data_IF_850142328922
#
_entry.id   IF_850142328922
#
_cell.length_a   1.000
_cell.length_b   1.000
_cell.length_c   1.000
_cell.angle_alpha   90.00
_cell.angle_beta   90.00
_cell.angle_gamma   90.00
#
_symmetry.space_group_name_H-M   'P 1'
#
loop_
_entity.id
_entity.type
_entity.pdbx_description
1 polymer ?
#
# COMPACT_ATOMS: atom_id res chain seq x y z
N UNK A 1 -10.31 -4.34 -45.19
CA UNK A 1 -9.78 -3.04 -44.33
C UNK A 1 -9.03 -2.88 -43.94
N UNK A 2 -7.47 -1.71 -44.64
CA UNK A 2 -6.34 -1.62 -44.02
C UNK A 2 -6.64 -0.34 -43.00
N UNK A 3 -6.97 -0.50 -41.85
CA UNK A 3 -7.24 0.94 -40.63
C UNK A 3 -5.44 1.72 -41.18
N UNK A 4 -6.06 3.07 -41.66
CA UNK A 4 -4.63 4.29 -42.02
C UNK A 4 -3.72 4.44 -40.77
N UNK A 5 -2.14 4.11 -40.80
CA UNK A 5 -1.49 4.52 -39.87
C UNK A 5 -1.65 5.23 -39.32
N UNK A 6 -2.15 6.65 -39.51
CA UNK A 6 -2.62 7.99 -38.77
C UNK A 6 -4.07 7.44 -37.69
N UNK A 7 -4.86 6.65 -37.99
CA UNK A 7 -5.64 6.34 -37.11
C UNK A 7 -5.54 5.53 -36.41
N UNK A 8 -4.71 4.18 -36.47
CA UNK A 8 -4.00 3.84 -35.64
C UNK A 8 -3.20 4.52 -34.07
N UNK A 9 -2.27 5.43 -34.94
CA UNK A 9 -1.49 6.22 -33.97
C UNK A 9 -2.51 7.21 -33.43
N UNK A 10 -3.46 7.61 -33.40
CA UNK A 10 -4.22 8.43 -33.01
C UNK A 10 -5.11 7.74 -31.95
N UNK A 11 -5.48 6.37 -32.23
CA UNK A 11 -6.36 5.92 -30.91
C UNK A 11 -5.79 5.44 -30.24
N UNK A 12 -4.11 4.67 -30.55
CA UNK A 12 -3.16 4.61 -29.74
C UNK A 12 -3.02 5.47 -28.49
N UNK A 13 -2.42 6.99 -28.61
CA UNK A 13 -2.16 8.08 -28.02
C UNK A 13 -3.17 8.68 -27.09
N UNK A 14 -4.60 8.18 -27.54
CA UNK A 14 -5.77 8.44 -26.68
C UNK A 14 -6.08 6.94 -25.47
N UNK A 15 -5.84 6.28 -25.55
CA UNK A 15 -5.90 4.59 -24.65
C UNK A 15 -4.47 4.58 -24.02
N UNK A 16 -3.31 5.56 -24.52
CA UNK A 16 -2.40 5.01 -23.35
C UNK A 16 -1.92 6.04 -23.16
N UNK A 17 -1.36 6.30 -21.78
CA UNK A 17 -0.35 7.46 -21.26
C UNK A 17 0.63 6.88 -20.27
N UNK A 18 2.19 7.88 -20.56
CA UNK A 18 2.63 7.73 -19.30
C UNK A 18 3.29 8.63 -18.75
N UNK A 19 3.10 8.21 -17.25
CA UNK A 19 3.40 9.04 -16.34
C UNK A 19 4.96 8.59 -15.74
N UNK A 20 5.66 10.01 -15.18
CA UNK A 20 6.47 9.37 -14.43
C UNK A 20 6.83 9.53 -13.24
N UNK A 21 7.30 8.71 -12.44
CA UNK A 21 6.70 8.56 -10.81
C UNK A 21 7.55 9.13 -10.11
N UNK A 22 6.83 10.33 -9.57
CA UNK A 22 7.26 11.30 -8.60
C UNK A 22 7.53 11.63 -7.23
N UNK A 23 7.42 10.20 -6.66
CA UNK A 23 7.05 9.93 -5.06
C UNK A 23 8.17 8.50 -4.94
N UNK A 24 8.51 8.90 -3.46
CA UNK A 24 8.94 7.41 -3.24
C UNK A 24 8.02 6.54 -2.28
N UNK A 25 6.71 6.96 -2.12
CA UNK A 25 5.70 6.10 -1.50
C UNK A 25 5.35 4.78 -2.17
N UNK A 26 6.41 4.17 -3.43
CA UNK A 26 6.25 2.98 -4.03
C UNK A 26 7.95 2.59 -4.23
N UNK A 27 8.48 3.32 -3.20
CA UNK A 27 9.78 2.44 -3.50
C UNK A 27 10.25 1.46 -3.45
N UNK A 28 9.14 0.65 -2.47
CA UNK A 28 9.50 -1.11 -2.64
C UNK A 28 9.42 -1.80 -3.92
N UNK A 29 8.39 -1.34 -4.56
CA UNK A 29 7.83 -1.96 -6.24
C UNK A 29 8.34 -0.45 -7.18
N UNK A 30 8.49 0.31 -7.37
CA UNK A 30 8.31 1.52 -8.47
C UNK A 30 9.69 2.37 -8.14
N UNK A 31 10.39 2.70 -8.59
CA UNK A 31 12.00 4.12 -7.89
C UNK A 31 11.76 4.85 -8.71
N UNK A 32 11.90 6.20 -8.00
CA UNK A 32 11.96 7.56 -8.44
C UNK A 32 12.37 7.66 -9.94
N UNK A 33 11.71 8.05 -10.96
CA UNK A 33 11.79 8.61 -12.25
C UNK A 33 11.50 6.96 -13.13
N UNK A 34 10.80 6.14 -12.71
CA UNK A 34 10.63 5.12 -13.59
C UNK A 34 9.34 5.53 -14.35
N UNK A 35 9.17 5.38 -15.41
CA UNK A 35 8.38 5.78 -16.71
C UNK A 35 7.07 4.37 -16.43
N UNK A 36 5.77 4.92 -16.20
CA UNK A 36 4.56 3.69 -15.88
C UNK A 36 3.74 4.20 -17.12
N UNK A 37 3.65 2.93 -17.95
CA UNK A 37 2.14 3.48 -18.99
C UNK A 37 0.73 2.54 -18.47
N UNK A 38 0.29 3.48 -18.46
CA UNK A 38 -1.43 3.65 -18.07
C UNK A 38 -1.87 3.07 -18.99
N UNK A 39 -3.02 2.47 -18.74
CA UNK A 39 -4.12 2.11 -19.58
C UNK A 39 -4.90 2.73 -19.63
N UNK A 40 -6.06 3.28 -20.23
CA UNK A 40 -7.15 4.23 -19.64
C UNK A 40 -8.40 3.39 -20.29
N UNK A 41 -8.28 2.49 -21.00
CA UNK A 41 -9.63 1.80 -21.71
C UNK A 41 -10.03 1.14 -20.40
N UNK A 42 -9.67 0.75 -19.23
CA UNK A 42 -10.30 0.15 -18.11
C UNK A 42 -11.16 1.06 -17.35
N UNK A 43 -10.40 2.17 -17.58
CA UNK A 43 -11.39 3.42 -16.44
C UNK A 43 -12.02 3.94 -17.20
N UNK A 44 -12.41 3.53 -18.70
CA UNK A 44 -13.15 4.53 -19.61
C UNK A 44 -14.61 3.26 -19.71
N UNK A 45 -14.49 1.75 -19.99
CA UNK A 45 -15.63 1.02 -19.77
C UNK A 45 -16.04 0.52 -18.43
N UNK A 46 -15.20 1.39 -17.13
CA UNK A 46 -15.87 0.41 -16.05
C UNK A 46 -15.32 -1.04 -15.72
N UNK A 47 -14.33 -1.16 -16.48
CA UNK A 47 -13.89 -2.66 -16.13
C UNK A 47 -13.69 -3.03 -14.36
N UNK A 48 -14.29 -3.89 -14.15
CA UNK A 48 -13.83 -4.37 -12.56
C UNK A 48 -12.55 -4.56 -12.59
N UNK A 49 -12.01 -3.60 -11.53
CA UNK A 49 -10.64 -3.82 -11.02
C UNK A 49 -10.36 -5.02 -10.20
N UNK A 50 -9.21 -5.94 -9.97
CA UNK A 50 -9.16 -6.69 -9.49
C UNK A 50 -7.95 -6.27 -8.40
N UNK A 51 -7.76 -7.32 -7.33
CA UNK A 51 -6.69 -7.28 -5.93
C UNK A 51 -5.24 -7.00 -6.86
N UNK A 52 -4.59 -6.21 -6.61
CA UNK A 52 -3.28 -6.27 -6.55
C UNK A 52 -3.17 -4.89 -8.18
N UNK A 53 -4.05 -4.73 -8.21
CA UNK A 53 -3.70 -3.33 -9.78
C UNK A 53 -3.54 -2.41 -9.14
N UNK A 54 -2.62 -1.96 -10.05
CA UNK A 54 -2.09 -0.53 -9.88
C UNK A 54 -3.01 0.35 -10.46
N UNK A 55 -3.27 1.28 -10.08
CA UNK A 55 -4.37 2.41 -10.32
C UNK A 55 -3.99 4.14 -10.47
N UNK A 56 -4.46 4.78 -10.96
CA UNK A 56 -4.23 6.46 -11.27
C UNK A 56 -5.31 6.62 -10.55
N UNK A 57 -5.14 7.72 -9.59
CA UNK A 57 -6.74 8.82 -9.01
C UNK A 57 -6.09 9.80 -8.84
N UNK A 58 -6.87 10.61 -9.06
CA UNK A 58 -6.75 12.04 -8.19
C UNK A 58 -7.19 12.01 -6.60
N UNK A 59 -6.22 12.39 -6.21
CA UNK A 59 -6.24 13.21 -4.43
C UNK A 59 -7.77 13.59 -4.38
N UNK A 60 -8.58 13.08 -3.40
CA UNK A 60 -9.68 13.86 -2.73
C UNK A 60 -8.91 15.21 -1.72
N UNK A 61 -9.73 16.37 -2.03
CA UNK A 61 -8.84 17.71 -1.85
C UNK A 61 -8.13 17.54 0.02
N UNK A 62 -8.98 16.83 0.84
CA UNK A 62 -8.45 16.58 1.99
C UNK A 62 -6.89 16.14 2.13
N UNK A 63 -6.23 15.21 1.21
CA UNK A 63 -4.99 14.65 1.13
C UNK A 63 -4.45 16.10 0.30
N UNK A 64 -5.45 16.80 -0.47
CA UNK A 64 -4.00 17.70 -1.36
C UNK A 64 -3.74 19.12 -0.30
N UNK A 65 -4.79 18.97 0.51
CA UNK A 65 -4.13 19.84 2.27
C UNK A 65 -2.67 19.46 2.65
N UNK A 66 -3.59 18.11 3.25
CA UNK A 66 -1.96 17.44 4.02
C UNK A 66 -0.98 17.16 3.11
N UNK A 67 -0.51 17.06 1.46
CA UNK A 67 0.23 16.71 0.98
C UNK A 67 1.03 18.74 0.68
N UNK A 68 0.08 19.44 0.57
CA UNK A 68 0.45 20.70 0.77
C UNK A 68 1.31 21.45 1.49
N UNK A 69 0.89 20.64 2.83
CA UNK A 69 1.40 21.23 4.25
C UNK A 69 2.76 20.32 4.97
N UNK A 70 2.78 19.13 4.31
CA UNK A 70 3.74 18.19 4.56
C UNK A 70 5.09 18.20 3.60
N UNK A 71 4.70 18.50 2.42
CA UNK A 71 5.46 18.44 1.21
C UNK A 71 6.17 19.89 0.63
N UNK A 72 4.94 20.91 1.10
CA UNK A 72 5.26 22.41 0.73
C UNK A 72 4.70 22.07 -0.90
N UNK A 73 4.46 21.29 -1.47
CA UNK A 73 4.40 20.87 -2.80
C UNK A 73 2.82 20.66 -3.02
N UNK A 74 2.78 21.77 -4.30
CA UNK A 74 1.14 22.12 -4.60
C UNK A 74 0.72 20.67 -5.30
N UNK A 75 -0.18 19.79 -5.11
CA UNK A 75 -0.94 19.16 -6.30
C UNK A 75 -1.67 19.65 -7.60
N UNK A 76 -1.34 19.88 -8.77
CA UNK A 76 -1.66 20.38 -9.60
C UNK A 76 -3.05 19.32 -10.41
N UNK A 77 -4.04 19.92 -11.09
CA UNK A 77 -5.07 18.95 -11.65
C UNK A 77 -4.52 18.04 -12.48
N UNK A 78 -3.41 18.04 -13.09
CA UNK A 78 -2.95 17.09 -13.79
C UNK A 78 -1.93 16.05 -12.81
N UNK A 79 -1.97 16.14 -11.77
CA UNK A 79 -0.71 15.13 -10.82
C UNK A 79 -1.89 13.62 -10.51
N UNK A 80 -1.35 13.07 -10.74
CA UNK A 80 -1.90 11.73 -10.17
C UNK A 80 -1.10 10.82 -9.40
N UNK A 81 -1.98 9.87 -8.42
CA UNK A 81 -1.41 9.04 -7.27
C UNK A 81 -1.55 7.85 -7.84
N UNK A 82 -0.48 7.13 -7.39
CA UNK A 82 -0.46 5.60 -8.00
C UNK A 82 -0.75 5.17 -6.47
N UNK A 83 -1.32 4.16 -6.59
CA UNK A 83 -1.65 2.58 -5.40
C UNK A 83 -2.01 1.92 -6.05
N UNK A 84 -1.76 0.74 -5.15
CA UNK A 84 -2.16 -0.89 -5.44
C UNK A 84 -3.41 -1.35 -4.89
N UNK A 85 -4.51 -1.54 -5.43
CA UNK A 85 -5.78 -1.89 -4.58
C UNK A 85 -5.99 -3.31 -3.85
N UNK A 86 -5.84 -3.05 -2.89
CA UNK A 86 -6.15 -4.05 -1.47
C UNK A 86 -6.94 -4.97 -1.55
N UNK A 87 -8.20 -4.23 -2.01
CA UNK A 87 -9.30 -4.72 -1.91
C UNK A 87 -10.52 -4.43 -2.78
N UNK A 88 -11.87 -5.00 -3.02
CA UNK A 88 -12.65 -4.82 -4.28
C UNK A 88 -13.81 -4.84 -3.88
N UNK A 89 -15.10 -4.11 -3.86
CA UNK A 89 -16.43 -4.39 -3.97
C UNK A 89 -16.91 -5.68 -3.40
N UNK A 90 -17.01 -5.46 -2.20
CA UNK A 90 -17.43 -7.11 -1.61
C UNK A 90 -16.78 -7.85 -1.03
N UNK A 91 -15.59 -7.12 -0.53
CA UNK A 91 -14.92 -7.86 0.40
C UNK A 91 -14.73 -7.37 2.09
N UNK A 92 -14.25 -7.93 2.79
CA UNK A 92 -14.21 -7.41 4.32
C UNK A 92 -12.75 -7.26 4.32
N UNK A 93 -12.56 -6.09 4.87
CA UNK A 93 -11.32 -5.67 5.69
C UNK A 93 -11.16 -5.41 6.77
N UNK A 94 -10.05 -6.21 7.39
CA UNK A 94 -9.92 -6.00 8.99
C UNK A 94 -8.62 -5.83 9.05
N UNK A 95 -8.26 -5.58 10.16
CA UNK A 95 -6.57 -5.30 10.93
C UNK A 95 -6.20 -6.27 11.94
N UNK A 96 -5.02 -7.31 11.67
CA UNK A 96 -4.80 -8.08 12.56
C UNK A 96 -4.68 -7.41 14.25
N UNK A 97 -5.15 -7.77 15.00
CA UNK A 97 -5.04 -8.20 16.43
C UNK A 97 -3.82 -6.94 17.15
N UNK A 98 -2.93 -6.98 15.94
CA UNK A 98 -1.62 -5.82 16.36
C UNK A 98 -1.83 -4.56 15.46
N UNK A 99 -3.02 -4.16 14.94
CA UNK A 99 -3.08 -3.37 14.20
C UNK A 99 -2.02 -2.64 12.77
N UNK A 100 -1.32 -3.91 12.72
CA UNK A 100 -0.40 -3.69 11.78
C UNK A 100 -0.22 -4.44 10.58
N UNK A 101 -1.02 -5.44 10.54
CA UNK A 101 -1.69 -6.51 8.96
C UNK A 101 -2.60 -6.36 8.62
N UNK A 102 -2.72 -6.47 7.36
CA UNK A 102 -4.12 -5.87 6.48
C UNK A 102 -4.48 -7.25 6.45
N UNK A 103 -6.03 -7.58 6.72
CA UNK A 103 -6.71 -8.72 6.24
C UNK A 103 -8.00 -8.31 5.37
N UNK A 104 -7.48 -9.54 4.45
CA UNK A 104 -9.12 -8.86 3.32
C UNK A 104 -9.84 -10.98 3.54
N UNK A 105 -11.28 -10.85 3.64
CA UNK A 105 -11.86 -12.03 3.90
C UNK A 105 -11.68 -13.20 4.64
N UNK A 106 -10.54 -12.25 6.00
CA UNK A 106 -9.98 -12.79 7.13
C UNK A 106 -9.04 -13.33 6.55
N UNK A 107 -8.14 -13.61 5.38
CA UNK A 107 -6.60 -13.90 4.81
C UNK A 107 -5.57 -12.51 4.96
N UNK A 108 -4.53 -12.96 5.81
CA UNK A 108 -3.46 -11.75 5.66
C UNK A 108 -3.19 -10.96 4.37
N UNK A 109 -2.85 -10.45 3.79
CA UNK A 109 -2.40 -9.85 2.76
C UNK A 109 -0.65 -9.43 2.69
N UNK A 110 -0.16 -10.41 1.96
CA UNK A 110 1.01 -10.47 1.34
C UNK A 110 1.26 -9.06 1.12
N UNK A 111 2.78 -8.27 1.19
CA UNK A 111 3.68 -7.47 0.90
C UNK A 111 3.37 -7.72 -0.51
N UNK A 112 3.60 -5.85 -1.02
CA UNK A 112 3.96 -7.09 -2.60
C UNK A 112 5.13 -6.87 -3.29
N UNK A 113 5.61 -6.92 -4.34
CA UNK A 113 6.46 -7.48 -4.79
C UNK A 113 7.54 -6.82 -4.98
N UNK A 114 9.00 -7.09 -4.30
CA UNK A 114 9.92 -5.61 -4.48
C UNK A 114 10.01 -5.81 -5.94
N UNK A 115 10.40 -4.40 -6.34
CA UNK A 115 11.34 -3.84 -7.81
C UNK A 115 12.53 -4.24 -7.60
N UNK A 116 13.39 -5.22 -6.36
CA UNK A 116 14.46 -6.01 -6.32
C UNK A 116 14.38 -6.95 -5.42
N UNK A 117 14.52 -8.34 -6.21
CA UNK A 117 14.37 -9.23 -4.83
C UNK A 117 15.83 -9.72 -4.26
N UNK A 118 15.76 -9.74 -2.61
CA UNK A 118 16.42 -9.75 -2.29
C UNK A 118 17.57 -10.44 -2.33
N UNK A 119 19.22 -9.52 -2.28
CA UNK A 119 20.19 -10.77 -2.83
C UNK A 119 19.92 -12.16 -1.63
N UNK A 120 20.16 -13.12 -2.34
CA UNK A 120 20.23 -14.69 -1.23
C UNK A 120 20.93 -14.27 -0.34
N UNK A 121 22.04 -13.87 0.00
CA UNK A 121 22.36 -13.16 1.42
C UNK A 121 21.68 -12.18 2.71
N UNK A 122 20.50 -12.06 2.06
CA UNK A 122 19.18 -11.09 2.83
C UNK A 122 18.44 -12.36 3.13
N UNK A 123 18.21 -13.56 3.55
CA UNK A 123 17.30 -14.09 4.31
C UNK A 123 16.76 -13.30 5.34
N UNK A 124 15.80 -12.68 5.19
CA UNK A 124 14.92 -11.90 5.84
C UNK A 124 14.23 -13.09 6.81
N UNK A 125 14.33 -13.50 8.03
CA UNK A 125 13.31 -14.20 8.67
C UNK A 125 12.33 -13.34 8.91
N UNK A 126 11.13 -14.07 7.76
CA UNK A 126 9.66 -13.74 8.53
C UNK A 126 9.85 -14.11 9.74
N UNK A 127 9.37 -13.70 11.18
CA UNK A 127 8.84 -14.36 12.15
C UNK A 127 7.75 -15.32 11.72
N UNK A 128 8.07 -16.75 12.57
CA UNK A 128 6.94 -18.06 12.40
C UNK A 128 6.01 -17.26 12.67
N UNK A 129 4.69 -17.85 12.06
CA UNK A 129 3.47 -17.97 11.83
C UNK A 129 3.82 -17.95 13.74
N UNK A 130 2.77 -17.48 14.40
CA UNK A 130 2.93 -17.78 16.22
C UNK A 130 1.43 -18.81 16.04
N UNK A 131 1.80 -20.17 15.80
CA UNK A 131 1.12 -20.91 16.64
C UNK A 131 1.60 -20.71 18.13
N UNK A 132 0.70 -20.09 19.42
CA UNK A 132 0.81 -20.19 20.35
C UNK A 132 0.17 -21.51 20.90
N UNK A 133 0.68 -22.20 21.79
CA UNK A 133 -0.02 -23.21 21.96
C UNK A 133 -0.41 -22.90 23.36
N UNK A 134 -1.59 -23.61 23.80
CA UNK A 134 -2.17 -23.18 25.17
C UNK A 134 -1.29 -24.36 26.10
N UNK A 135 -0.78 -23.56 27.13
CA UNK A 135 -0.28 -24.51 28.30
C UNK A 135 -0.19 -23.39 29.35
N UNK A 136 -1.04 -23.80 30.27
CA UNK A 136 -1.31 -23.28 32.00
C UNK A 136 -0.20 -23.85 32.47
N UNK A 137 0.64 -22.75 33.53
CA UNK A 137 1.25 -23.21 34.02
C UNK A 137 1.97 -21.69 35.39
N UNK A 138 1.19 -21.56 36.41
CA UNK A 138 1.36 -20.80 37.04
C UNK A 138 2.66 -21.01 38.11
N UNK A 139 3.93 -20.43 38.17
CA UNK A 139 4.89 -20.18 39.95
C UNK A 139 4.96 -19.16 39.84
N UNK A 140 5.05 -18.85 40.73
CA UNK A 140 5.61 -17.54 41.51
C UNK A 140 7.35 -17.33 41.54
N UNK A 141 7.75 -16.37 42.31
CA UNK A 141 7.84 -15.21 43.38
C UNK A 141 8.99 -14.21 43.18
N UNK A 142 9.62 -13.96 43.72
CA UNK A 142 9.15 -12.17 44.33
C UNK A 142 10.37 -11.34 44.49
N UNK A 143 9.65 -10.63 44.30
CA UNK A 143 11.09 -8.94 44.78
C UNK A 143 10.24 -8.11 45.44
N UNK A 144 11.17 -7.95 46.80
CA UNK A 144 10.85 -6.95 47.86
C UNK A 144 10.76 -5.50 47.61
N UNK A 145 10.06 -5.01 48.68
CA UNK A 145 9.71 -3.34 49.02
C UNK A 145 11.04 -2.97 49.52
N UNK A 146 10.85 -1.26 49.51
CA UNK A 146 10.20 -0.72 50.34
C UNK A 146 9.04 0.71 49.93
N UNK A 147 8.29 0.28 50.45
CA UNK A 147 7.57 1.52 50.73
C UNK A 147 8.19 3.02 51.37
N UNK A 148 8.10 4.28 50.76
CA UNK A 148 8.26 5.53 51.49
C UNK A 148 6.86 6.24 51.69
N UNK A 149 6.40 6.24 53.43
CA UNK A 149 5.54 6.88 54.06
C UNK A 149 5.75 8.31 54.32
N UNK A 150 4.46 8.89 54.49
CA UNK A 150 4.20 10.08 54.47
C UNK A 150 2.68 10.02 54.33
N UNK A 151 2.03 10.45 54.99
CA UNK A 151 2.31 10.89 57.01
C UNK A 151 1.14 11.59 57.55
N UNK A 152 0.44 11.72 58.72
CA UNK A 152 -0.57 12.42 58.94
C UNK A 152 -1.83 12.93 58.85
N UNK A 153 -3.40 12.37 59.50
CA UNK A 153 -2.85 12.62 60.59
C UNK A 153 -4.28 11.87 61.80
#
# INVERSE_FOLDING_TARGET
VAFSPLWVGFFASQLVSAYAIPSRSMDETLKVGDVVLAEKISSLWHLPLERGDLVFFSPPQELEEIVASSSGRRIGARDRFIKRVAAIPGDEVSLDAGGRGVRVNGVPRLPPPLACPPTADAEQTLPPPSTQPDSHAAVAAPVAAPAATAGVE
#
